data_IF_994247293889
#
_entry.id   IF_994247293889
#
_cell.length_a   1.000
_cell.length_b   1.000
_cell.length_c   1.000
_cell.angle_alpha   90.00
_cell.angle_beta   90.00
_cell.angle_gamma   90.00
#
_symmetry.space_group_name_H-M   'P 1'
#
loop_
_entity.id
_entity.type
_entity.pdbx_description
1 polymer ?
#
# COMPACT_ATOMS: atom_id res chain seq x y z
N UNK A 1 -1.58 6.35 -41.60
CA UNK A 1 -2.50 7.35 -41.16
C UNK A 1 -1.66 8.00 -40.35
N UNK A 2 -1.54 9.80 -40.79
CA UNK A 2 -0.49 10.86 -41.22
C UNK A 2 0.35 10.21 -38.88
N UNK A 3 1.63 9.90 -39.08
CA UNK A 3 2.44 9.39 -37.87
C UNK A 3 2.03 10.86 -36.83
N UNK A 4 1.68 12.05 -37.43
CA UNK A 4 1.22 13.10 -36.30
C UNK A 4 0.11 12.90 -35.75
N UNK A 5 -1.09 12.77 -36.53
CA UNK A 5 -2.59 12.27 -35.90
C UNK A 5 -2.29 11.26 -34.99
N UNK A 6 -1.63 10.17 -35.08
CA UNK A 6 -1.58 8.76 -34.54
C UNK A 6 -0.56 9.61 -33.13
N UNK A 7 0.26 9.62 -32.61
CA UNK A 7 1.22 10.89 -31.76
C UNK A 7 0.17 11.53 -31.06
N UNK A 8 -0.86 12.69 -31.67
CA UNK A 8 -1.65 13.33 -31.49
C UNK A 8 -2.82 12.48 -30.53
N UNK A 9 -3.40 11.26 -31.24
CA UNK A 9 -4.60 10.37 -30.74
C UNK A 9 -3.91 9.36 -29.17
N UNK A 10 -2.66 9.37 -29.47
CA UNK A 10 -1.77 8.77 -28.30
C UNK A 10 -1.72 9.67 -27.12
N UNK A 11 -1.33 10.94 -27.49
CA UNK A 11 -0.75 11.79 -26.74
C UNK A 11 -2.52 11.97 -25.66
N UNK A 12 -3.59 12.65 -26.62
CA UNK A 12 -5.05 12.71 -26.02
C UNK A 12 -5.45 10.80 -25.16
N UNK A 13 -4.89 9.84 -25.37
CA UNK A 13 -5.44 8.65 -24.62
C UNK A 13 -4.66 8.80 -23.35
N UNK A 14 -3.70 9.27 -22.95
CA UNK A 14 -2.57 9.27 -21.73
C UNK A 14 -3.20 10.30 -21.19
N UNK A 15 -4.07 11.80 -21.71
CA UNK A 15 -4.43 13.12 -21.09
C UNK A 15 -5.65 12.43 -20.48
N UNK A 16 -6.40 11.53 -21.60
CA UNK A 16 -7.58 11.44 -20.63
C UNK A 16 -7.82 9.88 -19.94
N UNK A 17 -6.76 8.96 -19.89
CA UNK A 17 -6.30 8.07 -18.75
C UNK A 17 -6.22 8.81 -17.12
N UNK A 18 -5.26 9.95 -17.57
CA UNK A 18 -4.90 10.82 -16.18
C UNK A 18 -6.42 11.50 -15.77
N UNK A 19 -7.56 12.19 -16.69
CA UNK A 19 -8.38 12.89 -16.05
C UNK A 19 -9.63 11.77 -15.65
N UNK A 20 -9.60 10.82 -16.42
CA UNK A 20 -10.56 9.97 -16.13
C UNK A 20 -10.29 9.71 -14.62
N UNK A 21 -9.01 9.04 -14.06
CA UNK A 21 -8.42 8.65 -12.86
C UNK A 21 -8.79 9.91 -12.22
N UNK A 22 -8.67 11.35 -12.36
CA UNK A 22 -8.73 12.26 -11.64
C UNK A 22 -10.38 12.58 -10.89
N UNK A 23 -11.21 11.82 -11.50
CA UNK A 23 -12.43 11.92 -10.81
C UNK A 23 -13.05 11.99 -9.44
N UNK A 24 -12.56 10.89 -8.92
CA UNK A 24 -12.90 10.57 -7.59
C UNK A 24 -12.63 11.10 -6.89
N UNK A 25 -11.30 11.82 -7.22
CA UNK A 25 -10.70 13.14 -5.95
C UNK A 25 -10.87 14.26 -6.20
N UNK A 26 -11.78 14.38 -7.54
CA UNK A 26 -12.56 16.03 -7.83
C UNK A 26 -14.00 15.85 -6.70
N UNK A 27 -14.27 14.56 -7.01
CA UNK A 27 -15.62 14.35 -6.29
C UNK A 27 -15.71 14.48 -5.09
N UNK A 28 -14.34 13.78 -4.63
CA UNK A 28 -14.25 14.03 -2.65
C UNK A 28 -14.08 15.76 -2.27
N UNK A 29 -13.34 16.40 -3.36
CA UNK A 29 -13.20 17.73 -2.32
C UNK A 29 -14.24 18.74 -2.49
N UNK A 30 -14.68 18.47 -3.55
CA UNK A 30 -15.79 19.12 -3.61
C UNK A 30 -17.29 18.69 -4.20
N UNK A 31 -17.95 17.98 -3.77
CA UNK A 31 -19.14 17.50 -4.50
C UNK A 31 -19.97 18.35 -4.75
N UNK A 32 -20.57 19.73 -4.51
CA UNK A 32 -21.53 20.01 -4.89
C UNK A 32 -20.84 20.93 -6.26
N UNK A 33 -19.77 21.97 -6.32
CA UNK A 33 -18.70 21.94 -7.25
C UNK A 33 -19.07 21.11 -8.24
N UNK A 34 -18.45 19.39 -8.80
CA UNK A 34 -18.41 18.96 -9.20
C UNK A 34 -19.29 18.22 -9.81
N UNK A 35 -20.53 18.24 -9.22
CA UNK A 35 -21.77 17.72 -9.92
C UNK A 35 -22.63 18.79 -10.25
N UNK A 36 -22.35 20.39 -9.75
CA UNK A 36 -22.90 21.45 -11.02
C UNK A 36 -21.87 21.45 -11.93
N UNK A 37 -20.74 21.16 -12.34
CA UNK A 37 -19.73 21.34 -13.18
C UNK A 37 -20.59 19.77 -14.00
N UNK A 38 -20.66 19.04 -14.02
CA UNK A 38 -20.96 17.64 -14.73
C UNK A 38 -22.52 18.31 -15.15
N UNK A 39 -23.50 19.30 -15.10
CA UNK A 39 -24.30 19.73 -15.46
C UNK A 39 -24.43 19.97 -16.60
N UNK A 40 -23.61 21.23 -16.86
CA UNK A 40 -23.24 22.07 -17.61
C UNK A 40 -22.55 21.45 -18.73
N UNK A 41 -23.07 21.64 -20.29
CA UNK A 41 -22.68 20.95 -21.89
C UNK A 41 -21.33 21.71 -21.79
N UNK A 42 -21.34 22.64 -21.33
CA UNK A 42 -20.25 23.78 -21.69
C UNK A 42 -18.63 23.50 -21.04
N UNK A 43 -19.65 22.95 -19.73
CA UNK A 43 -18.21 22.36 -18.85
C UNK A 43 -17.45 20.96 -19.58
N UNK A 44 -18.19 20.51 -20.10
CA UNK A 44 -17.85 19.01 -21.00
C UNK A 44 -17.20 19.49 -22.37
N UNK A 45 -17.89 20.44 -23.31
CA UNK A 45 -16.88 20.95 -24.21
C UNK A 45 -15.45 21.90 -23.65
N UNK A 46 -15.67 22.40 -22.67
CA UNK A 46 -14.28 22.74 -22.08
C UNK A 46 -13.24 21.58 -21.43
N UNK A 47 -13.65 20.53 -20.82
CA UNK A 47 -13.04 19.29 -19.98
C UNK A 47 -12.54 18.36 -21.50
N UNK A 48 -12.99 18.41 -22.54
CA UNK A 48 -12.57 17.88 -24.24
C UNK A 48 -11.74 18.39 -24.72
N UNK A 49 -11.86 19.98 -24.62
CA UNK A 49 -10.96 21.25 -25.26
C UNK A 49 -9.35 20.66 -24.46
N UNK A 50 -9.15 20.57 -23.21
CA UNK A 50 -8.76 20.74 -22.53
C UNK A 50 -7.42 19.51 -22.52
N UNK A 51 -8.16 18.40 -22.75
CA UNK A 51 -7.81 16.91 -22.81
C UNK A 51 -7.13 17.09 -24.26
N UNK A 52 -7.68 17.68 -25.41
CA UNK A 52 -6.91 17.75 -26.41
C UNK A 52 -6.40 18.84 -27.06
N UNK A 53 -6.55 19.83 -26.56
CA UNK A 53 -5.12 20.45 -26.10
C UNK A 53 -3.89 20.05 -25.50
N UNK A 54 -4.27 19.55 -23.78
CA UNK A 54 -2.74 18.58 -23.51
C UNK A 54 -2.87 17.43 -24.60
N UNK A 55 -3.39 16.88 -24.70
CA UNK A 55 -2.84 15.78 -26.16
C UNK A 55 -2.00 16.02 -27.25
N UNK A 56 -2.22 17.51 -27.39
CA UNK A 56 -1.64 17.87 -28.73
C UNK A 56 0.00 18.42 -28.25
N UNK A 57 -0.21 18.66 -27.24
CA UNK A 57 0.87 19.29 -26.43
C UNK A 57 2.11 17.96 -26.13
N UNK A 58 1.42 16.89 -26.13
CA UNK A 58 2.20 15.93 -25.15
C UNK A 58 2.62 15.28 -27.10
N UNK A 59 1.96 15.02 -27.55
CA UNK A 59 2.53 14.91 -28.94
C UNK A 59 3.71 15.84 -29.83
N UNK A 60 3.10 17.20 -29.46
CA UNK A 60 4.54 17.98 -29.91
C UNK A 60 5.74 17.48 -29.11
N UNK A 61 5.82 17.47 -27.34
CA UNK A 61 6.68 17.31 -26.65
C UNK A 61 7.52 15.98 -27.04
N UNK A 62 6.78 14.92 -27.58
CA UNK A 62 7.04 13.46 -27.49
C UNK A 62 7.99 13.63 -29.29
N UNK A 63 7.77 14.68 -30.33
CA UNK A 63 8.04 15.08 -31.28
C UNK A 63 9.49 15.68 -31.20
N UNK A 64 9.83 16.69 -29.91
CA UNK A 64 10.64 17.65 -30.07
C UNK A 64 12.14 16.55 -28.97
N UNK A 65 11.44 15.92 -28.26
CA UNK A 65 12.66 14.98 -27.27
C UNK A 65 13.30 13.89 -28.59
N UNK A 66 12.39 13.23 -29.56
CA UNK A 66 12.51 12.14 -30.41
C UNK A 66 13.63 11.09 -29.47
N UNK A 67 14.71 10.92 -28.48
CA UNK A 67 15.44 9.98 -28.26
C UNK A 67 14.99 9.43 -27.24
N UNK A 68 14.76 8.31 -27.96
CA UNK A 68 13.94 6.47 -27.67
C UNK A 68 14.08 6.60 -26.02
N UNK A 69 15.61 6.29 -25.55
CA UNK A 69 15.96 6.42 -24.27
C UNK A 69 14.69 7.26 -23.07
N UNK A 70 15.09 9.07 -23.67
CA UNK A 70 14.49 10.02 -22.82
C UNK A 70 12.87 9.74 -22.57
N UNK A 71 12.41 9.46 -23.95
CA UNK A 71 10.76 9.30 -23.65
C UNK A 71 10.33 8.13 -22.77
N UNK A 72 11.26 7.04 -23.08
CA UNK A 72 11.07 5.76 -22.08
C UNK A 72 11.07 6.47 -20.26
N UNK A 73 11.87 7.75 -20.24
CA UNK A 73 12.18 8.03 -18.84
C UNK A 73 10.95 8.73 -18.35
N UNK A 74 10.57 9.73 -19.38
CA UNK A 74 8.71 10.48 -19.19
C UNK A 74 7.96 9.64 -19.49
N UNK A 75 7.79 8.37 -20.30
CA UNK A 75 6.81 7.86 -19.75
C UNK A 75 6.73 7.09 -18.68
N UNK A 76 7.84 6.67 -17.76
CA UNK A 76 7.57 6.18 -16.64
C UNK A 76 7.60 7.00 -15.64
N UNK A 77 8.00 8.59 -15.34
CA UNK A 77 7.76 9.34 -14.49
C UNK A 77 5.74 9.89 -14.79
N UNK A 78 5.65 9.79 -16.05
CA UNK A 78 4.01 9.66 -16.13
C UNK A 78 3.01 8.41 -15.68
N UNK A 79 3.82 7.56 -15.37
CA UNK A 79 2.95 6.05 -14.78
C UNK A 79 3.42 6.15 -13.29
N UNK A 80 4.66 7.12 -12.62
CA UNK A 80 4.47 7.43 -11.45
C UNK A 80 3.32 8.33 -10.76
N UNK A 81 3.06 9.72 -11.79
CA UNK A 81 2.28 10.17 -11.01
C UNK A 81 0.59 9.76 -11.04
N UNK A 82 0.99 8.91 -12.11
CA UNK A 82 -1.00 8.06 -12.26
C UNK A 82 -0.77 6.83 -11.39
N UNK A 83 0.18 6.74 -10.84
CA UNK A 83 0.05 5.52 -10.00
C UNK A 83 -0.14 6.30 -8.39
N UNK A 84 0.80 7.34 -7.87
CA UNK A 84 0.58 7.94 -7.03
C UNK A 84 -0.89 8.53 -6.81
N UNK A 85 -1.17 9.20 -7.89
CA UNK A 85 -3.01 9.38 -8.10
C UNK A 85 -3.90 8.32 -7.58
N UNK A 86 -3.77 7.25 -8.45
CA UNK A 86 -4.52 5.97 -8.56
C UNK A 86 -4.53 5.35 -7.06
N UNK A 87 -3.36 5.51 -6.38
CA UNK A 87 -3.32 5.22 -4.81
C UNK A 87 -4.20 6.29 -4.02
N UNK A 88 -4.13 7.65 -4.19
CA UNK A 88 -4.82 8.75 -3.13
C UNK A 88 -6.42 8.47 -3.78
N UNK A 89 -6.49 8.64 -5.16
CA UNK A 89 -8.20 8.03 -5.34
C UNK A 89 -8.72 6.55 -4.53
N UNK A 90 -8.22 5.69 -4.81
CA UNK A 90 -8.54 4.61 -3.93
C UNK A 90 -8.97 4.62 -2.29
N UNK A 91 -8.26 4.98 -1.22
CA UNK A 91 -8.38 5.85 -0.38
C UNK A 91 -9.60 6.94 -0.40
N UNK A 92 -10.32 7.49 -1.19
CA UNK A 92 -11.13 8.69 -1.50
C UNK A 92 -12.41 7.98 -1.71
N UNK A 93 -12.39 6.67 -2.55
CA UNK A 93 -13.70 5.91 -2.92
C UNK A 93 -13.92 4.74 -2.19
N UNK A 94 -12.99 4.51 -1.18
CA UNK A 94 -13.22 3.75 -0.21
C UNK A 94 -14.34 3.80 0.91
N UNK A 95 -14.24 5.41 1.65
CA UNK A 95 -15.34 5.61 2.51
C UNK A 95 -16.41 6.05 1.86
N UNK A 96 -17.17 6.46 0.77
CA UNK A 96 -17.95 6.14 0.20
C UNK A 96 -18.77 4.68 0.03
N UNK A 97 -17.90 4.37 -0.07
CA UNK A 97 -18.14 2.62 -0.74
C UNK A 97 -18.66 1.84 0.73
N UNK A 98 -17.86 2.40 1.63
CA UNK A 98 -18.16 1.80 3.46
C UNK A 98 -18.93 2.22 3.48
N UNK A 99 -19.66 3.73 3.43
CA UNK A 99 -21.31 4.09 3.97
C UNK A 99 -22.40 3.77 2.83
N UNK A 100 -21.86 3.20 2.00
CA UNK A 100 -22.97 2.10 1.25
C UNK A 100 -23.39 0.87 2.29
N UNK A 101 -22.52 0.21 2.50
CA UNK A 101 -22.86 -1.49 3.95
C UNK A 101 -23.04 -0.85 5.20
N UNK A 102 -22.31 0.35 5.62
CA UNK A 102 -22.02 0.83 6.99
C UNK A 102 -22.00 2.21 7.31
N UNK A 103 -23.05 3.11 7.07
CA UNK A 103 -23.29 4.14 7.14
C UNK A 103 -22.28 4.65 8.83
N UNK A 104 -23.01 4.32 9.86
CA UNK A 104 -22.75 5.04 11.31
C UNK A 104 -21.06 4.47 11.40
N UNK A 105 -20.75 3.18 11.07
CA UNK A 105 -19.10 2.64 11.14
C UNK A 105 -18.59 3.40 10.42
N UNK A 106 -19.06 4.04 9.25
CA UNK A 106 -18.55 4.79 8.59
C UNK A 106 -17.59 6.21 8.79
N UNK A 107 -18.94 6.73 9.41
CA UNK A 107 -18.22 8.21 9.95
C UNK A 107 -17.58 8.35 11.09
N UNK A 108 -17.20 6.64 11.94
CA UNK A 108 -15.91 7.04 13.08
C UNK A 108 -14.70 6.54 12.60
N UNK A 109 -14.93 5.41 11.27
CA UNK A 109 -13.38 4.72 10.50
C UNK A 109 -13.12 6.35 9.70
N UNK A 110 -14.05 7.19 9.26
CA UNK A 110 -13.49 8.40 8.29
C UNK A 110 -13.00 9.16 9.63
N UNK A 111 -13.45 9.71 10.70
CA UNK A 111 -12.85 10.41 11.92
C UNK A 111 -11.72 10.10 12.37
N UNK A 112 -11.71 8.44 12.76
CA UNK A 112 -10.10 8.09 13.06
C UNK A 112 -9.47 7.67 11.75
N UNK A 113 -9.34 8.25 10.41
CA UNK A 113 -8.78 8.02 9.38
C UNK A 113 -7.90 9.60 9.57
N UNK A 114 -8.84 9.86 9.75
CA UNK A 114 -8.53 11.84 9.62
C UNK A 114 -7.81 12.54 10.84
N UNK A 115 -7.95 11.59 11.68
CA UNK A 115 -7.04 11.90 12.79
C UNK A 115 -5.42 11.18 13.02
N UNK A 116 -5.68 9.61 12.33
CA UNK A 116 -4.61 9.16 12.18
C UNK A 116 -3.56 9.67 11.14
N UNK A 117 -3.82 10.41 10.02
CA UNK A 117 -3.27 10.89 8.81
C UNK A 117 -3.02 12.43 9.42
N UNK A 118 -3.63 12.96 10.24
CA UNK A 118 -3.04 14.66 10.80
C UNK A 118 -2.19 14.40 11.87
N UNK A 119 -1.66 13.30 12.72
CA UNK A 119 -1.17 13.10 13.48
C UNK A 119 0.35 13.41 13.08
N UNK A 120 1.24 13.90 13.93
CA UNK A 120 2.76 14.48 13.59
C UNK A 120 3.40 12.82 13.15
N UNK A 121 2.78 11.99 14.32
CA UNK A 121 4.00 10.30 13.77
C UNK A 121 3.58 10.09 12.55
N UNK A 122 2.21 9.86 11.86
CA UNK A 122 2.18 9.45 10.69
C UNK A 122 3.60 9.89 9.02
N UNK A 123 3.67 11.15 9.46
CA UNK A 123 4.25 11.66 8.28
C UNK A 123 6.02 11.60 8.92
N UNK A 124 6.08 11.67 10.38
CA UNK A 124 7.30 11.03 10.58
C UNK A 124 8.20 10.26 10.14
N UNK A 125 7.19 8.75 10.82
CA UNK A 125 7.44 7.52 10.51
C UNK A 125 7.87 7.48 8.60
N UNK A 126 6.71 7.77 8.30
CA UNK A 126 6.66 7.69 6.66
C UNK A 126 8.25 8.08 5.98
N UNK A 127 8.58 9.67 6.53
CA UNK A 127 9.45 10.54 6.33
C UNK A 127 10.95 9.63 6.45
N UNK A 128 10.62 8.76 7.87
CA UNK A 128 12.16 8.28 8.21
C UNK A 128 12.59 6.93 7.15
N UNK A 129 11.29 6.40 7.30
CA UNK A 129 11.42 5.41 6.45
C UNK A 129 11.53 5.55 4.69
N UNK A 130 11.18 6.26 4.44
CA UNK A 130 11.49 6.55 3.08
C UNK A 130 12.96 7.03 2.72
N UNK A 131 13.59 8.09 4.25
CA UNK A 131 14.81 7.86 4.13
C UNK A 131 15.32 7.46 3.97
N UNK A 132 15.13 6.57 5.14
CA UNK A 132 16.57 4.78 4.69
C UNK A 132 16.35 4.35 3.75
N UNK A 133 15.09 3.96 3.11
CA UNK A 133 15.44 3.49 1.71
C UNK A 133 15.77 4.71 0.60
N UNK A 134 15.71 5.68 0.66
CA UNK A 134 16.60 6.74 -0.19
C UNK A 134 17.88 6.15 -0.19
N UNK A 135 18.65 5.96 1.47
CA UNK A 135 20.09 5.80 1.80
C UNK A 135 20.10 4.35 1.22
N UNK A 136 19.42 3.48 0.95
CA UNK A 136 19.59 1.38 0.81
C UNK A 136 20.75 1.61 -0.75
N UNK A 137 20.54 2.19 -1.67
CA UNK A 137 21.12 2.34 -3.05
C UNK A 137 22.60 2.31 -2.76
N UNK A 138 23.02 3.42 -1.85
CA UNK A 138 24.20 3.50 -1.73
C UNK A 138 25.27 2.89 -0.14
N UNK A 139 24.61 1.87 0.30
CA UNK A 139 24.76 0.96 1.18
C UNK A 139 25.68 0.04 0.80
N UNK A 140 27.20 -0.23 1.05
CA UNK A 140 27.36 -1.51 0.05
C UNK A 140 26.73 -2.80 1.32
N UNK A 141 26.35 -3.39 0.53
CA UNK A 141 25.54 -4.48 1.33
C UNK A 141 26.80 -5.95 1.01
N UNK A 142 28.00 -5.59 0.87
CA UNK A 142 28.93 -6.65 0.38
C UNK A 142 28.05 -7.87 -0.04
N UNK A 143 27.40 -7.84 -0.75
CA UNK A 143 26.88 -8.97 -1.65
C UNK A 143 27.91 -9.45 -3.01
N UNK A 144 27.86 -10.23 -3.28
CA UNK A 144 28.45 -11.18 -4.37
C UNK A 144 27.60 -10.51 -5.49
N UNK A 145 27.24 -9.58 -5.89
CA UNK A 145 26.29 -9.04 -7.34
C UNK A 145 24.83 -9.62 -6.88
N UNK A 146 24.17 -9.56 -5.72
CA UNK A 146 22.96 -9.22 -5.96
C UNK A 146 22.44 -8.63 -4.58
N UNK A 147 23.02 -6.78 -4.78
CA UNK A 147 22.59 -5.79 -4.57
C UNK A 147 21.24 -5.88 -4.32
N UNK A 148 20.86 -5.46 -5.44
CA UNK A 148 19.62 -5.34 -6.02
C UNK A 148 18.30 -6.41 -6.03
N UNK A 149 18.75 -7.64 -5.19
CA UNK A 149 17.51 -8.49 -4.48
C UNK A 149 17.66 -7.42 -3.04
N UNK A 150 18.89 -7.84 -2.59
CA UNK A 150 18.77 -6.95 -1.26
C UNK A 150 17.93 -6.04 -0.91
N UNK A 151 18.51 -4.87 -2.02
CA UNK A 151 17.77 -3.44 -1.77
C UNK A 151 16.26 -3.95 -2.03
N UNK A 152 15.76 -4.86 -2.56
CA UNK A 152 14.47 -5.07 -2.64
C UNK A 152 13.80 -5.69 -1.22
N UNK A 153 14.52 -6.38 -1.01
CA UNK A 153 14.14 -7.15 0.67
C UNK A 153 14.05 -6.19 1.81
N UNK A 154 14.67 -5.32 1.53
CA UNK A 154 15.13 -4.42 2.68
C UNK A 154 14.25 -3.07 2.68
N UNK A 155 13.60 -2.83 1.73
CA UNK A 155 12.67 -2.01 1.04
C UNK A 155 11.25 -2.61 1.61
N UNK A 156 11.16 -3.46 1.37
CA UNK A 156 9.60 -4.32 1.44
C UNK A 156 9.54 -4.51 3.23
N UNK A 157 10.94 -4.71 4.06
CA UNK A 157 10.98 -4.83 5.14
C UNK A 157 10.79 -3.35 6.16
N UNK A 158 11.28 -2.44 5.72
CA UNK A 158 10.96 -1.02 6.17
C UNK A 158 9.64 -0.72 5.69
N UNK A 159 9.02 -0.66 4.81
CA UNK A 159 7.36 -0.97 4.57
C UNK A 159 6.64 -1.01 5.70
N UNK A 160 6.78 -2.80 5.53
CA UNK A 160 6.11 -3.50 6.68
C UNK A 160 6.29 -2.62 8.14
N UNK A 161 7.44 -2.93 8.60
CA UNK A 161 7.76 -2.24 10.17
C UNK A 161 7.05 -1.05 10.11
N UNK A 162 6.91 -0.43 8.91
CA UNK A 162 6.29 1.53 8.99
C UNK A 162 4.88 1.33 9.24
N UNK A 163 4.35 0.53 8.13
CA UNK A 163 2.67 0.45 8.96
C UNK A 163 2.37 -0.39 9.81
N UNK A 164 3.30 -1.52 10.35
CA UNK A 164 2.84 -2.21 11.87
C UNK A 164 3.40 -1.22 13.10
N UNK A 165 4.25 -0.52 12.68
CA UNK A 165 4.68 0.48 14.16
C UNK A 165 3.77 1.87 14.26
N UNK A 166 3.15 2.51 13.01
CA UNK A 166 2.39 3.18 12.79
C UNK A 166 0.89 2.65 13.35
N UNK A 167 0.36 1.34 12.72
CA UNK A 167 -0.78 0.63 13.63
C UNK A 167 -0.55 0.59 14.74
N UNK A 168 -0.27 0.00 15.47
CA UNK A 168 -0.21 -0.08 16.58
C UNK A 168 0.23 1.01 17.74
N UNK A 169 0.71 2.17 17.13
CA UNK A 169 1.06 3.18 18.24
C UNK A 169 -0.19 3.99 17.66
N UNK A 170 -0.89 4.24 16.77
CA UNK A 170 -2.04 4.41 16.24
C UNK A 170 -2.89 4.27 17.15
N UNK A 171 -3.75 2.97 17.63
CA UNK A 171 -4.41 2.39 18.43
C UNK A 171 -4.26 1.80 19.71
N UNK A 172 -3.31 1.99 20.00
CA UNK A 172 -2.29 2.61 21.36
C UNK A 172 -2.69 4.02 21.78
N UNK A 173 -2.53 4.79 21.12
CA UNK A 173 -2.75 5.93 21.68
C UNK A 173 -4.30 6.73 21.25
N UNK A 174 -5.19 6.41 20.14
CA UNK A 174 -6.48 6.63 20.15
C UNK A 174 -7.20 5.75 20.22
N UNK A 175 -7.35 4.42 21.49
CA UNK A 175 -7.98 3.90 22.06
C UNK A 175 -8.35 4.04 23.45
N UNK A 176 -6.35 3.66 23.97
CA UNK A 176 -6.95 3.95 25.54
C UNK A 176 -6.72 5.49 25.91
N UNK A 177 -6.34 6.30 25.29
CA UNK A 177 -6.99 7.67 25.44
C UNK A 177 -7.97 8.14 26.11
N UNK A 178 -9.30 7.38 25.18
CA UNK A 178 -10.31 8.05 24.97
C UNK A 178 -11.30 7.09 25.92
N UNK A 179 -10.35 5.99 25.76
CA UNK A 179 -11.24 5.11 27.16
C UNK A 179 -10.90 5.66 28.68
N UNK A 180 -9.22 5.84 28.45
CA UNK A 180 -8.90 6.32 30.17
C UNK A 180 -9.44 8.18 30.32
N UNK A 181 -9.85 8.72 29.36
CA UNK A 181 -9.84 10.29 29.26
C UNK A 181 -11.37 10.41 29.26
N UNK A 182 -12.14 9.32 29.26
CA UNK A 182 -13.82 9.40 29.65
C UNK A 182 -14.74 9.86 28.39
N UNK A 183 -13.90 10.47 27.32
CA UNK A 183 -14.30 10.70 26.29
C UNK A 183 -14.82 9.85 25.48
N UNK A 184 -14.61 8.38 25.77
CA UNK A 184 -15.64 7.69 24.64
C UNK A 184 -17.47 7.55 25.27
N UNK A 185 -17.23 8.16 26.36
CA UNK A 185 -18.73 8.39 26.91
C UNK A 185 -19.57 9.56 26.51
N UNK A 186 -19.08 10.87 25.70
CA UNK A 186 -19.30 11.85 25.15
C UNK A 186 -19.78 11.53 23.57
N UNK A 187 -18.87 10.50 23.12
CA UNK A 187 -19.06 10.15 21.42
C UNK A 187 -20.28 8.67 21.80
N UNK A 188 -20.42 8.36 22.80
CA UNK A 188 -21.43 7.14 22.99
C UNK A 188 -22.94 7.89 23.01
N UNK A 189 -22.80 9.04 23.64
CA UNK A 189 -24.02 9.81 23.63
C UNK A 189 -24.51 10.03 22.76
N UNK A 190 -24.23 10.15 21.11
CA UNK A 190 -24.77 9.99 20.15
C UNK A 190 -25.34 8.37 19.60
N UNK A 191 -26.34 7.89 18.55
CA UNK A 191 -26.71 7.15 18.71
C UNK A 191 -26.18 5.90 17.95
N UNK A 192 -24.47 5.62 18.23
CA UNK A 192 -23.24 4.84 18.23
C UNK A 192 -22.93 3.65 19.01
N UNK A 193 -23.04 2.13 18.95
CA UNK A 193 -22.62 1.07 19.50
C UNK A 193 -21.77 0.68 20.16
N UNK A 194 -21.17 0.76 21.22
CA UNK A 194 -19.81 0.20 21.30
C UNK A 194 -19.03 -0.66 20.49
N UNK A 195 -19.52 -1.38 19.28
CA UNK A 195 -19.49 -2.17 18.85
C UNK A 195 -18.78 -1.69 17.58
N UNK A 196 -19.59 -0.35 16.84
CA UNK A 196 -19.60 0.15 16.28
C UNK A 196 -18.17 1.52 16.21
N UNK A 197 -18.40 1.71 17.64
CA UNK A 197 -16.77 2.62 18.13
C UNK A 197 -15.69 1.57 17.77
N UNK A 198 -15.86 0.49 17.99
CA UNK A 198 -14.16 0.02 18.11
C UNK A 198 -13.98 -0.70 16.79
N UNK A 199 -15.00 -0.94 15.97
CA UNK A 199 -14.94 -1.71 15.11
C UNK A 199 -14.32 -0.79 13.60
N UNK A 200 -15.00 0.26 13.70
CA UNK A 200 -14.47 1.40 13.28
C UNK A 200 -13.29 2.44 13.43
N UNK A 201 -12.83 2.39 14.73
CA UNK A 201 -11.43 3.26 14.98
C UNK A 201 -10.71 1.94 14.27
N UNK A 202 -10.61 0.36 14.52
CA UNK A 202 -9.80 -0.21 13.69
C UNK A 202 -9.83 -0.16 12.36
N UNK A 203 -10.78 -0.01 11.43
CA UNK A 203 -11.24 0.52 10.04
C UNK A 203 -10.23 1.59 10.02
N UNK A 204 -10.41 2.75 10.43
CA UNK A 204 -10.01 3.48 9.97
C UNK A 204 -8.41 4.14 10.34
N UNK A 205 -8.07 3.59 11.61
CA UNK A 205 -6.47 3.54 11.69
C UNK A 205 -6.30 2.42 10.64
N UNK A 206 -6.53 1.06 9.99
CA UNK A 206 -5.99 0.36 9.22
C UNK A 206 -5.63 0.63 8.14
N UNK A 207 -7.25 1.80 7.30
CA UNK A 207 -6.46 2.83 6.31
C UNK A 207 -5.59 3.15 6.30
N UNK A 208 -5.57 4.30 7.76
CA UNK A 208 -4.45 5.22 7.82
C UNK A 208 -2.79 4.51 7.20
N UNK A 209 -2.89 3.78 7.92
CA UNK A 209 -2.15 2.24 7.90
C UNK A 209 -1.62 1.78 6.10
N UNK A 210 -2.67 1.84 5.64
CA UNK A 210 -2.64 0.87 4.34
C UNK A 210 -2.10 2.17 3.47
N UNK A 211 -2.70 3.52 3.70
CA UNK A 211 -2.00 4.61 3.30
C UNK A 211 -0.64 5.32 3.40
N UNK A 212 -0.68 4.93 4.81
CA UNK A 212 1.02 5.13 4.46
C UNK A 212 2.13 4.03 3.92
N UNK A 213 1.76 2.74 3.76
CA UNK A 213 2.61 1.86 3.10
C UNK A 213 1.91 1.89 1.69
N UNK A 214 1.19 2.73 1.22
CA UNK A 214 0.81 2.70 0.06
C UNK A 214 1.90 3.76 -0.81
N UNK A 215 1.65 5.28 0.18
CA UNK A 215 2.99 6.10 -0.15
C UNK A 215 4.64 5.63 -0.05
N UNK A 216 4.87 5.17 0.77
CA UNK A 216 6.15 4.45 0.79
C UNK A 216 6.41 3.51 -0.10
N UNK A 217 5.48 2.34 -0.73
CA UNK A 217 4.90 1.41 -1.75
C UNK A 217 5.51 2.54 -3.20
N UNK A 218 4.73 4.05 -3.33
CA UNK A 218 5.61 4.89 -4.09
C UNK A 218 7.16 5.10 -4.56
N UNK A 219 7.64 4.86 -2.74
CA UNK A 219 8.77 5.72 -3.07
C UNK A 219 9.64 4.76 -3.46
N UNK A 220 8.96 3.27 -2.61
CA UNK A 220 10.07 1.79 -2.66
C UNK A 220 10.15 1.84 -4.74
N UNK A 221 9.43 2.02 -5.11
CA UNK A 221 8.79 1.76 -6.76
C UNK A 221 9.71 2.67 -7.02
N UNK A 222 10.13 4.19 -7.01
CA UNK A 222 11.18 5.22 -7.28
C UNK A 222 12.72 4.52 -6.72
N UNK A 223 12.67 4.30 -5.86
CA UNK A 223 13.93 3.72 -5.20
C UNK A 223 14.51 2.34 -6.37
N UNK A 224 13.83 1.34 -6.89
CA UNK A 224 13.97 0.78 -7.12
C UNK A 224 14.22 0.98 -8.83
N UNK A 225 13.39 1.91 -9.23
CA UNK A 225 13.88 2.60 -10.48
C UNK A 225 15.09 2.98 -11.01
N UNK A 226 15.60 4.23 -9.67
CA UNK A 226 16.56 4.64 -9.48
C UNK A 226 17.89 3.33 -8.98
N UNK A 227 17.82 2.60 -8.85
CA UNK A 227 18.53 1.37 -8.66
C UNK A 227 19.23 1.21 -10.09
N UNK A 228 18.23 0.66 -10.94
CA UNK A 228 17.75 0.41 -11.81
C UNK A 228 18.95 1.06 -13.28
N UNK A 229 19.05 2.32 -12.82
CA UNK A 229 19.36 3.52 -13.54
C UNK A 229 20.82 3.97 -13.13
N UNK A 230 21.42 3.20 -11.96
CA UNK A 230 22.64 3.52 -11.51
C UNK A 230 23.45 1.86 -12.22
N UNK A 231 23.08 0.76 -11.02
CA UNK A 231 23.81 -0.01 -11.91
C UNK A 231 23.03 -0.95 -13.28
N UNK A 232 23.92 -0.07 -13.93
CA UNK A 232 23.39 -0.67 -15.50
C UNK A 232 24.33 -2.40 -15.87
N UNK A 233 24.53 -3.35 -15.16
CA UNK A 233 24.80 -4.35 -15.17
C UNK A 233 23.43 -5.34 -14.62
N UNK A 234 22.92 -4.65 -13.60
CA UNK A 234 21.53 -5.31 -13.12
C UNK A 234 20.26 -4.95 -13.99
N UNK A 235 21.05 -4.28 -14.64
CA UNK A 235 20.12 -3.32 -15.83
C UNK A 235 19.88 -4.53 -17.14
N UNK A 236 20.98 -5.05 -17.70
CA UNK A 236 21.22 -5.95 -18.37
C UNK A 236 20.76 -7.00 -18.34
N UNK A 237 20.57 -7.60 -16.93
CA UNK A 237 20.17 -8.93 -16.95
C UNK A 237 18.67 -8.97 -16.86
N UNK A 238 17.66 -8.16 -16.87
CA UNK A 238 16.16 -7.62 -16.81
C UNK A 238 15.64 -7.28 -17.99
N UNK A 239 14.97 -9.19 -18.41
CA UNK A 239 14.24 -8.64 -19.83
C UNK A 239 12.90 -7.99 -19.29
N UNK A 240 12.91 -6.85 -20.25
CA UNK A 240 11.54 -6.59 -20.69
C UNK A 240 10.38 -7.52 -20.52
N UNK A 241 9.37 -7.17 -19.62
CA UNK A 241 8.00 -8.15 -19.02
C UNK A 241 7.47 -8.86 -20.53
N UNK A 242 7.00 -9.73 -20.36
CA UNK A 242 6.72 -10.52 -21.44
C UNK A 242 5.21 -9.91 -21.76
N UNK A 243 4.56 -9.23 -21.16
CA UNK A 243 3.18 -8.12 -21.51
C UNK A 243 4.05 -6.94 -22.52
N UNK A 244 4.50 -6.71 -21.24
CA UNK A 244 5.08 -5.13 -22.37
C UNK A 244 5.88 -5.58 -23.78
N UNK A 245 6.28 -6.79 -23.58
CA UNK A 245 7.05 -7.00 -25.15
C UNK A 245 6.15 -7.09 -25.85
N UNK A 246 4.81 -7.82 -25.80
CA UNK A 246 3.78 -8.20 -26.51
C UNK A 246 2.98 -6.93 -26.53
N UNK A 247 2.95 -5.83 -25.82
CA UNK A 247 2.15 -4.43 -26.33
C UNK A 247 3.49 -3.93 -27.16
N UNK A 248 4.57 -4.15 -27.10
CA UNK A 248 5.52 -3.30 -27.89
C UNK A 248 5.39 -4.06 -29.41
N UNK A 249 5.39 -5.21 -29.65
CA UNK A 249 4.46 -5.77 -31.04
C UNK A 249 3.18 -5.40 -31.42
N UNK A 250 2.42 -5.89 -30.68
CA UNK A 250 1.32 -4.95 -30.84
C UNK A 250 0.76 -3.97 -31.26
N UNK A 251 1.92 -2.85 -30.62
CA UNK A 251 1.38 -1.52 -31.21
C UNK A 251 2.18 -0.98 -32.00
N UNK A 252 3.51 -1.52 -32.21
CA UNK A 252 4.63 -0.99 -33.18
C UNK A 252 4.36 -0.77 -34.41
N UNK A 253 3.16 -1.50 -35.34
CA UNK A 253 2.39 -1.25 -36.26
C UNK A 253 1.40 -0.08 -36.18
N UNK A 254 0.86 0.42 -35.50
CA UNK A 254 -0.36 1.17 -34.84
C UNK A 254 0.38 2.48 -34.53
N UNK A 255 1.35 3.00 -33.87
CA UNK A 255 1.81 4.21 -32.68
C UNK A 255 3.36 4.43 -33.65
N UNK A 256 3.23 5.27 -33.86
CA UNK A 256 4.98 6.07 -34.42
C UNK A 256 5.95 5.84 -33.33
N UNK A 257 7.24 5.54 -33.41
CA UNK A 257 8.21 5.16 -32.52
C UNK A 257 8.54 5.79 -31.07
N UNK A 258 8.46 7.25 -31.45
CA UNK A 258 8.73 8.40 -30.22
C UNK A 258 7.44 7.63 -29.44
N UNK A 259 6.03 8.25 -29.93
CA UNK A 259 5.13 8.20 -29.07
C UNK A 259 4.79 6.71 -28.12
N UNK A 260 5.47 5.70 -29.09
CA UNK A 260 5.39 4.02 -28.38
C UNK A 260 6.78 3.98 -26.56
N UNK A 261 7.35 4.71 -27.41
CA UNK A 261 8.50 4.71 -26.42
C UNK A 261 7.52 5.22 -25.14
N UNK A 262 6.98 5.75 -25.26
CA UNK A 262 6.75 7.34 -23.90
C UNK A 262 5.70 6.24 -23.96
N UNK A 263 4.78 5.08 -24.31
CA UNK A 263 3.71 4.33 -23.61
C UNK A 263 4.27 3.30 -23.44
N UNK A 264 5.60 2.65 -23.75
CA UNK A 264 6.00 1.70 -23.26
C UNK A 264 6.54 1.80 -21.95
N UNK A 265 7.50 3.13 -21.75
CA UNK A 265 7.37 3.55 -20.54
C UNK A 265 6.82 3.67 -19.23
N UNK A 266 5.42 4.73 -19.76
CA UNK A 266 4.59 3.97 -18.60
C UNK A 266 3.97 3.17 -18.38
N UNK A 267 3.94 2.13 -18.87
CA UNK A 267 4.02 0.06 -18.82
C UNK A 267 4.80 -0.64 -18.16
N UNK A 268 5.54 -0.32 -18.25
CA UNK A 268 7.00 -0.72 -17.51
C UNK A 268 6.96 -0.01 -16.13
N UNK A 269 6.24 1.38 -16.00
CA UNK A 269 6.35 1.82 -14.40
C UNK A 269 4.69 0.94 -13.81
N UNK A 270 4.15 0.41 -14.68
CA UNK A 270 2.89 -0.26 -14.10
C UNK A 270 3.57 -1.71 -13.76
N UNK A 271 4.28 -2.66 -14.70
CA UNK A 271 5.14 -3.44 -14.33
C UNK A 271 5.56 -3.38 -12.64
N UNK A 272 6.55 -2.17 -12.08
CA UNK A 272 7.32 -2.66 -11.41
C UNK A 272 6.07 -2.30 -10.21
N UNK A 273 4.72 -1.31 -10.41
CA UNK A 273 3.79 -1.57 -9.40
C UNK A 273 3.12 -2.65 -9.07
N UNK A 274 2.42 -3.13 -10.32
CA UNK A 274 1.98 -4.93 -10.23
C UNK A 274 2.76 -5.68 -9.67
N UNK A 275 4.16 -5.59 -9.89
CA UNK A 275 5.42 -6.32 -8.86
C UNK A 275 5.78 -6.12 -7.46
N UNK A 276 5.41 -5.20 -7.34
CA UNK A 276 5.37 -4.75 -5.75
C UNK A 276 4.16 -4.55 -4.85
N UNK A 277 3.00 -4.97 -5.17
CA UNK A 277 1.59 -4.90 -5.15
C UNK A 277 1.71 -6.00 -3.69
N UNK A 278 2.03 -7.76 -3.97
CA UNK A 278 2.20 -8.67 -3.30
C UNK A 278 2.67 -8.41 -2.08
N UNK A 279 3.67 -7.41 -2.10
CA UNK A 279 4.69 -7.01 -0.62
C UNK A 279 4.00 -6.66 0.40
N UNK A 280 3.04 -5.58 -0.49
CA UNK A 280 2.46 -3.98 -0.11
C UNK A 280 1.18 -4.77 0.94
N UNK A 281 0.67 -5.99 -0.20
CA UNK A 281 -0.65 -6.27 0.55
C UNK A 281 -0.29 -7.48 1.55
N UNK A 282 0.46 -8.24 1.45
CA UNK A 282 1.47 -8.79 3.02
C UNK A 282 1.71 -7.56 4.11
N UNK A 283 2.12 -6.86 3.63
CA UNK A 283 2.82 -5.60 4.64
C UNK A 283 1.36 -4.92 5.33
N UNK A 284 0.28 -4.88 4.38
CA UNK A 284 -1.08 -4.48 5.05
C UNK A 284 -1.63 -5.82 5.50
N UNK A 285 -2.24 -6.93 5.41
CA UNK A 285 -1.90 -8.26 6.02
C UNK A 285 -1.90 -8.34 7.77
N UNK A 286 -0.24 -8.22 7.67
CA UNK A 286 0.64 -7.84 8.86
C UNK A 286 0.12 -6.92 9.44
N UNK A 287 -0.47 -5.63 9.47
CA UNK A 287 -0.21 -4.43 9.56
C UNK A 287 -1.85 -4.82 10.59
N UNK A 288 -2.29 -5.56 9.37
CA UNK A 288 -3.89 -5.92 9.70
C UNK A 288 -4.30 -6.28 11.44
N UNK A 289 -3.31 -7.89 11.51
CA UNK A 289 -3.34 -8.61 12.39
C UNK A 289 -3.19 -8.16 13.72
N UNK A 290 -1.91 -7.15 14.09
CA UNK A 290 -1.07 -6.79 14.72
C UNK A 290 -2.07 -5.46 15.51
N UNK A 291 -2.27 -4.37 14.47
CA UNK A 291 -3.61 -3.81 15.03
C UNK A 291 -5.05 -4.09 15.32
N UNK A 292 -5.69 -5.26 15.14
CA UNK A 292 -6.27 -5.90 15.65
C UNK A 292 -6.43 -6.34 17.28
N UNK A 293 -5.03 -6.96 17.22
CA UNK A 293 -4.50 -7.61 18.83
C UNK A 293 -4.38 -5.62 19.67
N UNK A 294 -3.44 -5.43 18.76
CA UNK A 294 -3.60 -3.71 19.45
C UNK A 294 -4.84 -3.07 19.91
N UNK A 295 -5.82 -3.40 18.97
CA UNK A 295 -6.89 -2.79 19.47
C UNK A 295 -7.81 -3.40 20.61
N UNK A 296 -7.42 -4.51 20.58
CA UNK A 296 -8.10 -5.63 21.77
C UNK A 296 -7.44 -5.14 22.57
N UNK A 297 -6.16 -5.05 23.00
CA UNK A 297 -5.33 -5.13 24.32
C UNK A 297 -5.79 -3.60 24.70
N UNK A 298 -5.46 -2.38 23.86
CA UNK A 298 -6.27 -0.98 24.30
C UNK A 298 -7.27 -0.92 25.08
N UNK A 299 -8.32 -1.97 25.02
CA UNK A 299 -9.65 -1.97 25.83
C UNK A 299 -9.39 -1.96 26.79
N UNK A 300 -8.10 -2.98 27.49
CA UNK A 300 -8.27 -2.94 28.87
C UNK A 300 -6.95 -2.66 29.19
N UNK A 301 -5.50 -2.33 28.75
CA UNK A 301 -4.03 -1.99 28.81
C UNK A 301 -4.08 -0.67 28.76
N UNK A 302 -3.46 -0.05 29.53
CA UNK A 302 -2.72 1.46 29.41
C UNK A 302 -1.74 1.34 28.16
N UNK A 303 -1.73 2.89 27.00
CA UNK A 303 -0.83 3.17 26.32
C UNK A 303 0.39 1.79 26.12
N UNK A 304 1.05 2.42 27.55
CA UNK A 304 2.44 1.71 26.78
C UNK A 304 2.92 0.50 27.61
N UNK A 305 1.34 -0.06 27.86
CA UNK A 305 1.79 -2.34 28.27
C UNK A 305 0.98 -2.61 26.79
N UNK A 306 -0.21 -1.63 26.49
CA UNK A 306 -0.19 -2.38 25.10
C UNK A 306 0.26 -2.06 23.76
N UNK A 307 1.55 -1.38 23.71
CA UNK A 307 2.47 -1.25 22.50
C UNK A 307 3.49 -2.35 23.08
N UNK A 308 4.30 -2.22 24.05
CA UNK A 308 5.36 -3.17 24.57
C UNK A 308 5.00 -4.59 24.08
N UNK A 309 3.48 -4.68 24.73
CA UNK A 309 2.82 -6.17 24.31
C UNK A 309 3.35 -6.68 22.85
N UNK A 310 2.44 -5.84 22.02
CA UNK A 310 1.97 -5.90 20.36
C UNK A 310 3.64 -5.43 20.01
N UNK A 311 4.62 -4.97 20.52
CA UNK A 311 5.97 -4.96 19.87
C UNK A 311 6.71 -6.57 20.33
N UNK A 312 6.55 -6.77 21.37
CA UNK A 312 7.23 -8.23 21.75
C UNK A 312 6.15 -9.33 21.28
N UNK A 313 5.00 -9.31 20.51
CA UNK A 313 4.55 -10.48 19.64
C UNK A 313 4.80 -10.31 18.30
N UNK A 314 5.21 -8.95 17.43
CA UNK A 314 5.60 -8.83 16.81
C UNK A 314 7.21 -9.47 16.33
N UNK A 315 8.32 -9.31 17.16
CA UNK A 315 8.80 -10.04 17.44
C UNK A 315 8.84 -11.39 17.24
N UNK A 316 8.09 -11.95 18.67
CA UNK A 316 7.63 -13.98 18.97
C UNK A 316 7.03 -14.19 17.18
N UNK A 317 6.50 -13.46 16.94
CA UNK A 317 5.55 -14.21 15.44
C UNK A 317 6.44 -14.10 14.22
N UNK A 318 7.71 -13.67 14.47
CA UNK A 318 8.73 -14.03 13.45
C UNK A 318 9.57 -15.23 14.03
N UNK A 319 9.76 -14.85 15.08
CA UNK A 319 11.19 -16.28 15.33
C UNK A 319 10.46 -17.31 16.10
N UNK A 320 9.05 -17.47 16.21
CA UNK A 320 8.64 -18.92 17.11
C UNK A 320 8.93 -20.05 16.02
N UNK A 321 8.73 -19.77 14.81
CA UNK A 321 8.70 -21.21 13.77
C UNK A 321 10.14 -21.68 13.42
N UNK A 322 11.31 -20.58 13.49
CA UNK A 322 12.69 -20.63 13.96
C UNK A 322 13.28 -21.51 15.07
N UNK A 323 12.58 -21.22 16.05
CA UNK A 323 13.00 -21.74 17.71
C UNK A 323 12.30 -23.03 17.25
N UNK A 324 11.10 -23.24 17.04
CA UNK A 324 10.69 -24.83 17.03
C UNK A 324 11.62 -25.77 16.34
N UNK A 325 12.07 -25.51 15.03
CA UNK A 325 13.15 -25.79 13.80
C UNK A 325 14.13 -26.47 14.61
N UNK A 326 15.16 -25.17 15.53
CA UNK A 326 16.28 -25.12 16.07
C UNK A 326 16.08 -26.32 16.90
N UNK A 327 15.23 -25.90 17.98
CA UNK A 327 14.96 -26.93 19.36
C UNK A 327 14.31 -28.09 18.87
N UNK A 328 13.84 -28.61 17.89
CA UNK A 328 13.63 -30.31 17.52
C UNK A 328 15.01 -31.21 17.52
N UNK A 329 14.70 -31.65 18.57
CA UNK A 329 15.39 -33.11 18.66
C UNK A 329 16.74 -32.27 20.10
N UNK A 330 16.73 -31.54 20.36
CA UNK A 330 17.67 -31.08 20.93
C UNK A 330 17.33 -30.81 22.74
N UNK A 331 16.15 -29.98 22.62
CA UNK A 331 15.45 -29.72 24.18
C UNK A 331 14.42 -29.59 24.12
N UNK A 332 14.01 -30.45 24.62
CA UNK A 332 12.33 -31.16 24.80
C UNK A 332 10.91 -29.34 25.53
N UNK A 333 12.18 -29.15 26.39
CA UNK A 333 11.50 -28.39 27.29
C UNK A 333 11.37 -27.11 26.06
N UNK A 334 12.20 -26.54 25.60
CA UNK A 334 12.21 -25.58 24.57
C UNK A 334 11.77 -25.60 23.32
N UNK A 335 11.47 -27.17 22.83
CA UNK A 335 10.55 -27.09 21.99
C UNK A 335 9.14 -27.23 22.25
N UNK A 336 8.73 -27.79 23.48
CA UNK A 336 7.52 -27.59 23.74
C UNK A 336 7.08 -25.99 24.17
N UNK A 337 7.80 -25.48 24.57
CA UNK A 337 7.47 -23.71 24.46
C UNK A 337 7.33 -23.10 23.06
N UNK A 338 8.45 -23.59 22.77
CA UNK A 338 8.33 -23.01 21.16
C UNK A 338 7.11 -23.15 20.24
N UNK A 339 6.66 -24.79 20.23
CA UNK A 339 5.18 -25.45 19.63
C UNK A 339 4.13 -24.54 20.59
N UNK A 340 3.85 -24.45 21.99
CA UNK A 340 3.08 -23.31 22.18
C UNK A 340 2.85 -22.24 21.78
N UNK A 341 4.18 -21.21 21.66
CA UNK A 341 4.02 -20.24 21.67
C UNK A 341 3.52 -19.68 19.82
N UNK A 342 3.88 -20.91 18.78
CA UNK A 342 3.74 -21.39 17.41
C UNK A 342 2.25 -21.06 17.12
N UNK A 343 1.57 -21.98 18.01
CA UNK A 343 0.37 -22.30 17.97
C UNK A 343 -0.44 -21.08 18.69
N UNK A 344 -0.32 -20.39 19.31
CA UNK A 344 -1.08 -19.40 19.90
C UNK A 344 -0.80 -17.78 19.19
N UNK A 345 0.34 -17.53 19.44
CA UNK A 345 0.82 -16.45 18.75
C UNK A 345 0.58 -16.14 16.93
N UNK A 346 0.34 -15.04 16.14
CA UNK A 346 0.03 -14.75 14.78
C UNK A 346 1.57 -15.51 14.19
N UNK A 347 1.62 -16.46 12.94
CA UNK A 347 2.67 -16.81 12.50
C UNK A 347 2.93 -15.38 11.35
N UNK A 348 4.13 -14.65 11.94
CA UNK A 348 3.71 -13.54 11.34
C UNK A 348 4.84 -13.70 9.72
N UNK A 349 6.19 -15.01 10.31
CA UNK A 349 6.84 -15.52 9.39
C UNK A 349 6.29 -15.77 7.45
N UNK A 350 4.63 -15.85 7.97
CA UNK A 350 3.76 -16.63 6.35
C UNK A 350 3.48 -15.45 5.73
N UNK A 351 4.12 -13.76 6.24
CA UNK A 351 4.19 -12.32 5.29
C UNK A 351 5.21 -12.11 5.09
N UNK A 352 6.30 -12.54 4.91
CA UNK A 352 7.69 -12.67 4.25
C UNK A 352 7.69 -12.96 3.40
N UNK A 353 7.73 -11.96 2.37
CA UNK A 353 7.98 -12.01 0.99
C UNK A 353 9.20 -12.80 0.29
N UNK A 354 10.47 -11.80 1.45
CA UNK A 354 11.57 -12.31 1.28
C UNK A 354 12.45 -13.66 0.74
N UNK A 355 12.03 -14.73 1.45
CA UNK A 355 11.86 -16.24 1.25
C UNK A 355 11.48 -16.72 -0.30
N UNK A 356 10.38 -15.86 -0.41
CA UNK A 356 9.71 -16.49 -1.57
C UNK A 356 10.19 -15.67 -2.79
N UNK A 357 10.78 -14.62 -2.63
CA UNK A 357 11.72 -13.59 -3.86
C UNK A 357 13.00 -14.30 -4.01
N UNK A 358 13.75 -14.66 -2.72
CA UNK A 358 15.34 -15.12 -2.56
C UNK A 358 15.05 -16.67 -3.85
N UNK A 359 13.91 -17.13 -4.16
CA UNK A 359 13.81 -18.06 -4.61
C UNK A 359 14.26 -17.68 -6.55
N UNK A 360 15.23 -18.46 -7.21
CA UNK A 360 15.61 -18.05 -8.63
C UNK A 360 14.74 -18.49 -9.68
N UNK A 361 13.85 -19.16 -9.19
CA UNK A 361 12.51 -19.90 -9.98
C UNK A 361 10.99 -18.79 -9.96
N UNK A 362 10.64 -18.73 -10.46
CA UNK A 362 9.73 -17.60 -10.20
C UNK A 362 8.52 -18.50 -9.99
N UNK A 363 7.59 -18.88 -9.01
CA UNK A 363 6.79 -19.41 -9.31
C UNK A 363 5.36 -19.58 -9.92
N UNK A 364 4.93 -20.54 -9.95
CA UNK A 364 3.66 -20.34 -10.68
C UNK A 364 2.81 -19.62 -10.71
N UNK A 365 2.03 -18.97 -11.54
CA UNK A 365 1.78 -17.54 -11.39
C UNK A 365 0.15 -17.84 -10.63
N UNK A 366 -0.84 -19.37 -10.95
CA UNK A 366 -1.90 -19.92 -10.24
C UNK A 366 -1.53 -20.34 -8.92
N UNK A 367 -0.14 -21.22 -8.60
CA UNK A 367 0.14 -20.79 -7.23
C UNK A 367 0.61 -20.14 -6.09
N UNK A 368 1.53 -18.65 -7.12
CA UNK A 368 1.24 -17.62 -6.11
C UNK A 368 0.14 -17.21 -5.98
N UNK A 369 -1.26 -17.24 -6.29
CA UNK A 369 -2.40 -15.70 -5.79
C UNK A 369 -3.08 -16.69 -4.78
N UNK A 370 -2.85 -18.26 -5.21
CA UNK A 370 -3.59 -19.57 -3.96
C UNK A 370 -2.96 -18.61 -3.21
N UNK A 371 -1.27 -18.82 -2.97
CA UNK A 371 -0.82 -18.34 -1.52
C UNK A 371 -1.22 -17.20 -1.07
N UNK A 372 -1.72 -15.97 -2.02
CA UNK A 372 -1.62 -14.77 -1.64
C UNK A 372 -3.01 -14.78 -1.06
N UNK A 373 -3.94 -15.25 -1.43
CA UNK A 373 -4.96 -15.58 -0.93
C UNK A 373 -4.99 -16.20 0.66
N UNK A 374 -4.58 -17.39 0.39
CA UNK A 374 -4.29 -18.48 1.87
C UNK A 374 -3.92 -17.44 2.67
N UNK A 375 -2.70 -16.45 2.49
CA UNK A 375 -2.36 -15.52 3.74
C UNK A 375 -2.91 -14.35 3.71
N UNK A 376 -3.95 -14.15 2.77
CA UNK A 376 -4.70 -13.19 3.18
C UNK A 376 -6.13 -13.53 3.89
N UNK A 377 -6.27 -14.91 3.78
CA UNK A 377 -7.23 -15.23 4.51
C UNK A 377 -7.00 -15.65 5.98
N UNK A 378 -6.01 -16.34 6.17
CA UNK A 378 -5.18 -16.47 7.75
C UNK A 378 -5.56 -15.23 8.28
N UNK A 379 -5.29 -13.91 7.59
CA UNK A 379 -4.61 -12.01 8.25
C UNK A 379 -6.18 -11.99 8.85
N UNK A 380 -7.45 -12.49 7.69
CA UNK A 380 -8.61 -11.67 8.36
C UNK A 380 -9.72 -12.35 9.12
N UNK A 381 -9.11 -13.89 9.65
CA UNK A 381 -9.78 -15.01 10.50
C UNK A 381 -8.99 -14.51 11.45
N UNK A 382 -7.86 -14.23 11.49
CA UNK A 382 -7.18 -13.73 12.73
C UNK A 382 -7.70 -12.18 13.76
N UNK A 383 -7.75 -11.66 12.05
CA UNK A 383 -7.86 -10.40 13.17
C UNK A 383 -9.41 -9.83 13.38
N UNK A 384 -10.18 -11.17 12.66
CA UNK A 384 -11.90 -11.49 13.14
C UNK A 384 -11.71 -11.95 14.64
N UNK A 385 -11.16 -12.90 15.08
CA UNK A 385 -10.81 -13.58 16.29
C UNK A 385 -10.47 -12.64 17.15
N UNK A 386 -9.32 -11.63 16.77
CA UNK A 386 -8.93 -10.95 18.03
C UNK A 386 -9.65 -9.98 18.36
N UNK A 387 -10.21 -8.89 17.04
CA UNK A 387 -11.56 -8.30 17.29
C UNK A 387 -12.70 -8.51 18.18
N UNK A 388 -13.50 -9.40 18.11
CA UNK A 388 -13.61 -10.53 18.97
C UNK A 388 -13.72 -10.57 20.30
N UNK A 389 -12.47 -10.91 20.43
CA UNK A 389 -12.05 -10.94 21.76
C UNK A 389 -11.90 -9.31 22.58
N UNK A 390 -11.27 -8.55 21.90
CA UNK A 390 -11.54 -7.20 21.90
C UNK A 390 -12.90 -7.00 22.73
N UNK A 391 -13.85 -6.82 21.67
CA UNK A 391 -15.34 -6.72 21.99
C UNK A 391 -15.97 -7.10 23.04
N UNK A 392 -15.67 -8.57 22.98
CA UNK A 392 -16.25 -9.01 24.74
C UNK A 392 -14.87 -8.25 25.89
N UNK A 393 -14.03 -8.51 25.89
CA UNK A 393 -13.32 -7.58 26.59
C UNK A 393 -13.84 -6.41 26.50
N UNK A 394 -14.41 -5.42 26.01
CA UNK A 394 -14.78 -3.70 26.10
C UNK A 394 -16.50 -3.88 26.20
N UNK A 395 -17.45 -4.89 26.27
CA UNK A 395 -18.64 -5.31 26.64
C UNK A 395 -18.25 -5.28 27.97
N UNK A 396 -17.68 -6.30 29.04
CA UNK A 396 -17.75 -6.21 30.72
C UNK A 396 -17.06 -4.66 30.63
N UNK A 397 -16.18 -3.85 30.27
CA UNK A 397 -16.09 -2.66 31.15
C UNK A 397 -17.22 -1.81 31.80
N UNK A 398 -17.31 -1.47 32.86
CA UNK A 398 -18.13 -0.47 33.15
C UNK A 398 -17.28 0.90 33.40
N UNK A 399 -18.04 1.84 32.26
CA UNK A 399 -17.67 2.81 31.70
C UNK A 399 -18.40 4.03 32.78
N UNK A 400 -18.49 3.56 33.74
CA UNK A 400 -19.68 4.48 34.99
C UNK A 400 -18.68 4.97 35.89
#
# INVERSE_FOLDING_TARGET
MNPFLTSVLCGTFWCLVQVIAALPWLAAVDPQTFRSALRKPVNWAIAVGTCVALGIALALFVRIVQDASRLVIWGKAYGAILHAQLTIDCFCLVFPLLMLFWPRGTAVALAAFREGVRQPMFWLITAFAGGIMLISPFVPYFTFGEDFKMVREIGYNIIMLAGVLFGVLAASLSISEEIEGRTAITVMSKPVSRRQFLLGKYVGILLASLLMIGLLGWVFNGVMWFELFYDRDAAQDIVDPAWVNQARLAWAEKIPDPALNFSLGALMWLDFSMQSLPALAFAGCQTMVLLAIAVALATRLPFIVTFVTCVVIFFLGHLTHVLVTVSAGRFALVNFMAKFFDNVLPGLDYFDLGALLARDVPPDQSAFFAYVGSVTGYAVLYSIIALLFGLILFEDRDLA
#
